data_IF_037179726226
#
_entry.id   IF_037179726226
#
_cell.length_a   1.000
_cell.length_b   1.000
_cell.length_c   1.000
_cell.angle_alpha   90.00
_cell.angle_beta   90.00
_cell.angle_gamma   90.00
#
_symmetry.space_group_name_H-M   'P 1'
#
loop_
_entity.id
_entity.type
_entity.pdbx_description
1 polymer ?
#
# COMPACT_ATOMS: atom_id res chain seq x y z
N UNK A 1 -4.66 -6.67 -19.60
CA UNK A 1 -5.30 -5.90 -19.23
C UNK A 1 -6.20 -5.15 -19.07
N UNK A 2 -7.38 -5.80 -18.06
CA UNK A 2 -8.47 -5.10 -17.68
C UNK A 2 -8.21 -4.35 -16.58
N UNK A 3 -8.74 -2.94 -16.49
CA UNK A 3 -8.31 -2.28 -15.12
C UNK A 3 -10.27 -1.70 -15.61
N UNK A 4 -10.79 -1.73 -14.49
CA UNK A 4 -12.17 -2.15 -13.74
C UNK A 4 -12.44 -0.78 -12.19
N UNK A 5 -13.36 0.37 -12.34
CA UNK A 5 -13.45 1.12 -11.36
C UNK A 5 -14.78 -0.03 -10.49
N UNK A 6 -14.16 -0.27 -9.26
CA UNK A 6 -15.41 -1.05 -8.64
C UNK A 6 -15.67 -0.33 -7.21
N UNK A 7 -14.96 0.85 -7.12
CA UNK A 7 -15.34 1.80 -5.92
C UNK A 7 -14.59 3.08 -5.26
N UNK A 8 -14.65 3.66 -4.55
CA UNK A 8 -14.30 5.42 -4.33
C UNK A 8 -14.39 5.17 -2.94
N UNK A 9 -13.12 5.41 -1.92
CA UNK A 9 -12.64 5.80 -0.62
C UNK A 9 -13.04 7.10 -0.33
N UNK A 10 -12.89 7.75 0.39
CA UNK A 10 -13.20 9.40 1.37
C UNK A 10 -11.66 9.81 1.06
N UNK A 11 -11.68 11.19 1.32
CA UNK A 11 -10.57 11.66 1.25
C UNK A 11 -9.62 11.30 2.25
N UNK A 12 -10.29 10.65 3.49
CA UNK A 12 -9.46 10.84 4.84
C UNK A 12 -9.33 9.09 4.53
N UNK A 13 -9.63 8.25 4.09
CA UNK A 13 -9.10 6.87 4.11
C UNK A 13 -8.18 6.60 2.79
N UNK A 14 -8.49 8.01 1.77
CA UNK A 14 -6.99 8.01 0.87
C UNK A 14 -5.99 8.59 1.40
N UNK A 15 -6.23 9.50 2.39
CA UNK A 15 -4.61 9.84 2.67
C UNK A 15 -4.58 8.94 3.99
N UNK A 16 -4.88 8.04 4.51
CA UNK A 16 -4.12 7.35 5.20
C UNK A 16 -3.44 6.02 4.84
N UNK A 17 -3.87 5.72 3.69
CA UNK A 17 -3.26 4.81 2.64
C UNK A 17 -2.26 5.49 1.80
N UNK A 18 -2.38 6.78 1.04
CA UNK A 18 -1.70 7.78 0.91
C UNK A 18 0.30 7.63 2.00
N UNK A 19 -0.42 8.24 3.07
CA UNK A 19 1.03 8.30 4.31
C UNK A 19 1.47 6.91 4.36
N UNK A 20 0.93 5.72 4.33
CA UNK A 20 1.71 4.78 4.36
C UNK A 20 2.40 4.62 3.41
N UNK A 21 1.96 4.62 1.60
CA UNK A 21 2.48 4.66 0.92
C UNK A 21 4.25 5.36 0.78
N UNK A 22 3.96 6.76 1.02
CA UNK A 22 4.64 7.36 1.20
C UNK A 22 6.32 6.76 1.52
N UNK A 23 5.64 6.72 2.97
CA UNK A 23 6.69 6.34 4.36
C UNK A 23 7.53 4.90 3.60
N UNK A 24 6.37 3.88 3.31
CA UNK A 24 6.63 2.35 2.07
C UNK A 24 8.14 3.17 1.03
N UNK A 25 7.83 4.05 0.18
CA UNK A 25 8.95 4.55 -0.65
C UNK A 25 10.24 4.99 0.04
N UNK A 26 9.81 5.90 1.23
CA UNK A 26 11.17 6.38 1.97
C UNK A 26 12.09 5.33 2.42
N UNK A 27 11.34 4.64 2.93
CA UNK A 27 12.12 3.09 3.37
C UNK A 27 12.83 2.49 2.42
N UNK A 28 11.94 2.36 0.87
CA UNK A 28 13.00 1.45 0.46
C UNK A 28 13.32 2.15 -0.61
N UNK A 29 13.89 3.72 -0.43
CA UNK A 29 15.26 4.39 -0.89
C UNK A 29 16.26 4.15 -0.59
N UNK A 30 15.51 4.58 1.25
CA UNK A 30 17.17 3.73 2.23
C UNK A 30 17.22 3.05 2.29
N UNK A 31 16.75 1.47 2.06
CA UNK A 31 17.27 0.46 1.64
C UNK A 31 18.44 0.19 0.47
N UNK A 32 18.32 1.42 -0.29
CA UNK A 32 19.41 1.69 -1.43
C UNK A 32 20.65 1.75 -1.48
N UNK A 33 20.69 2.71 -0.05
CA UNK A 33 21.85 3.43 0.11
C UNK A 33 22.56 2.93 1.25
N UNK A 34 21.67 2.23 2.57
CA UNK A 34 22.12 1.88 3.65
C UNK A 34 23.15 0.63 3.81
N UNK A 35 24.32 0.83 4.22
CA UNK A 35 24.84 -0.62 3.90
C UNK A 35 24.77 -1.45 5.03
N UNK A 36 25.27 -2.90 4.97
CA UNK A 36 24.80 -4.19 5.79
C UNK A 36 25.86 -3.67 7.20
N UNK A 37 26.74 -2.90 6.81
CA UNK A 37 28.00 -2.93 7.85
C UNK A 37 26.97 -2.01 9.07
N UNK A 38 26.00 -1.54 8.88
CA UNK A 38 25.70 -0.47 9.61
C UNK A 38 24.12 -1.34 10.43
N UNK A 39 24.64 -2.37 11.19
CA UNK A 39 23.48 -3.49 11.91
C UNK A 39 22.31 -3.12 12.49
N UNK A 40 22.47 -2.13 13.09
CA UNK A 40 21.87 -1.10 13.99
C UNK A 40 20.19 -0.28 13.13
N UNK A 41 21.27 0.08 12.18
CA UNK A 41 20.36 1.10 10.83
C UNK A 41 19.83 0.10 10.53
N UNK A 42 20.45 -1.08 9.47
CA UNK A 42 19.47 -2.33 9.01
C UNK A 42 18.50 -2.92 9.80
N UNK A 43 18.75 -3.40 10.60
CA UNK A 43 17.87 -3.94 11.78
C UNK A 43 16.68 -2.95 12.18
N UNK A 44 16.29 -2.06 12.11
CA UNK A 44 15.77 -0.70 12.45
C UNK A 44 14.88 -0.58 10.94
N UNK A 45 15.75 -0.59 9.73
CA UNK A 45 14.92 -0.07 8.64
C UNK A 45 13.96 -1.51 8.02
N UNK A 46 14.95 -2.73 8.70
CA UNK A 46 13.76 -4.31 8.48
C UNK A 46 12.73 -4.01 9.07
N UNK A 47 12.70 -3.70 10.31
CA UNK A 47 11.62 -3.14 11.29
C UNK A 47 10.39 -2.34 10.74
N UNK A 48 10.72 -1.72 10.90
CA UNK A 48 10.24 -0.20 10.17
C UNK A 48 9.50 -0.59 8.78
N UNK A 49 9.95 -1.44 7.70
CA UNK A 49 9.46 -1.98 6.60
C UNK A 49 8.40 -3.32 6.89
N UNK A 50 8.49 -3.77 7.63
CA UNK A 50 7.57 -4.73 8.21
C UNK A 50 6.64 -4.36 8.64
N UNK A 51 7.23 -3.41 9.60
CA UNK A 51 5.73 -3.02 10.57
C UNK A 51 4.59 -1.96 9.29
N UNK A 52 5.31 -1.11 8.47
CA UNK A 52 4.87 -0.09 7.56
C UNK A 52 4.08 -0.99 6.45
N UNK A 53 4.35 -2.68 6.00
CA UNK A 53 3.98 -3.04 5.09
C UNK A 53 2.88 -4.27 5.92
N UNK A 54 2.79 -4.48 7.18
CA UNK A 54 1.22 -4.69 7.89
C UNK A 54 0.45 -3.91 7.85
N UNK A 55 0.93 -2.41 8.11
CA UNK A 55 -0.14 -1.67 7.79
C UNK A 55 -0.90 -1.15 6.43
N UNK A 56 0.41 -0.94 5.68
CA UNK A 56 -0.70 -1.38 4.67
C UNK A 56 -1.42 -2.50 3.83
N UNK A 57 -1.03 -3.71 4.01
CA UNK A 57 -2.13 -4.33 4.11
C UNK A 57 -3.46 -4.16 4.41
N UNK A 58 -3.20 -4.22 6.08
CA UNK A 58 -4.56 -3.82 6.66
C UNK A 58 -5.66 -3.10 6.10
N UNK A 59 -5.36 -1.75 5.59
CA UNK A 59 -5.87 -1.00 5.13
C UNK A 59 -6.40 -1.27 4.18
N UNK A 60 -6.01 -2.09 2.75
CA UNK A 60 -6.40 -3.04 2.20
C UNK A 60 -7.52 -3.87 2.53
N UNK A 61 -7.50 -4.96 3.47
CA UNK A 61 -8.29 -5.56 3.89
C UNK A 61 -9.54 -4.64 4.39
N UNK A 62 -9.19 -3.82 5.53
CA UNK A 62 -10.27 -3.31 5.76
C UNK A 62 -10.93 -2.74 5.16
N UNK A 63 -10.23 -1.99 4.20
CA UNK A 63 -11.56 -1.10 3.22
C UNK A 63 -11.90 -2.04 2.30
N UNK A 64 -11.77 -2.78 1.52
CA UNK A 64 -12.32 -4.25 0.77
C UNK A 64 -13.34 -4.98 1.28
N UNK A 65 -13.11 -4.91 2.87
CA UNK A 65 -14.42 -5.69 3.85
C UNK A 65 -15.10 -4.52 3.72
N UNK A 66 -15.19 -3.31 4.50
CA UNK A 66 -16.06 -1.78 4.54
C UNK A 66 -17.34 -2.01 3.18
N UNK A 67 -16.46 -2.18 2.23
CA UNK A 67 -16.93 -1.62 0.50
C UNK A 67 -17.24 -2.75 0.12
N UNK A 68 -17.25 -3.88 0.23
CA UNK A 68 -17.40 -5.25 -0.16
C UNK A 68 -17.09 -4.96 -1.98
N UNK A 69 -15.41 -4.73 -1.92
CA UNK A 69 -14.91 -4.76 -3.49
C UNK A 69 -14.94 -5.90 -4.01
N UNK A 70 -15.29 -5.84 -5.36
CA UNK A 70 -15.10 -7.24 -6.31
C UNK A 70 -13.39 -7.30 -6.52
N UNK A 71 -13.31 -9.00 -5.75
CA UNK A 71 -12.04 -9.48 -6.55
C UNK A 71 -11.96 -10.52 -7.16
N UNK A 72 -11.28 -10.61 -8.15
CA UNK A 72 -10.88 -11.85 -8.78
C UNK A 72 -9.89 -12.57 -8.65
N UNK A 73 -9.53 -13.87 -9.18
CA UNK A 73 -8.16 -14.93 -9.18
C UNK A 73 -7.45 -13.75 -10.19
N UNK A 74 -5.92 -13.70 -9.96
CA UNK A 74 -4.97 -13.27 -9.75
C UNK A 74 -5.36 -11.44 -10.04
N UNK A 75 -5.95 -11.35 -9.61
CA UNK A 75 -6.34 -9.92 -9.83
C UNK A 75 -5.54 -8.81 -8.53
N UNK A 76 -5.29 -7.44 -8.29
CA UNK A 76 -5.15 -6.49 -7.52
C UNK A 76 -5.88 -5.88 -7.53
N UNK A 77 -5.99 -5.24 -6.59
CA UNK A 77 -6.41 -3.61 -6.41
C UNK A 77 -5.55 -2.26 -6.66
N UNK A 78 -6.13 -1.37 -6.96
CA UNK A 78 -5.28 -0.34 -7.16
C UNK A 78 -5.91 1.25 -6.85
N UNK A 79 -5.42 1.58 -6.13
CA UNK A 79 -6.13 3.31 -6.25
C UNK A 79 -5.56 4.72 -6.43
N UNK A 80 -6.32 5.19 -7.22
CA UNK A 80 -6.00 6.32 -7.70
C UNK A 80 -6.06 7.94 -6.11
N UNK A 81 -4.67 7.92 -6.38
CA UNK A 81 -4.79 8.96 -5.13
C UNK A 81 -5.46 10.86 -5.17
N UNK A 82 -5.87 10.51 -6.59
CA UNK A 82 -6.07 11.94 -7.16
C UNK A 82 -7.63 11.45 -7.18
N UNK A 83 -8.35 11.24 -7.99
CA UNK A 83 -9.82 10.61 -7.30
C UNK A 83 -10.66 10.03 -6.78
N UNK A 84 -9.65 9.51 -5.66
CA UNK A 84 -9.67 8.39 -4.60
C UNK A 84 -10.94 6.82 -5.49
N UNK A 85 -10.44 6.95 -6.32
CA UNK A 85 -11.36 5.94 -7.03
C UNK A 85 -10.23 4.53 -6.77
N UNK A 86 -10.98 3.52 -6.44
CA UNK A 86 -10.34 1.81 -6.10
C UNK A 86 -10.61 1.33 -8.15
N UNK A 87 -9.48 0.22 -8.23
CA UNK A 87 -9.44 -0.01 -9.44
C UNK A 87 -9.45 -2.20 -9.05
N UNK A 88 -10.18 -2.42 -9.82
CA UNK A 88 -9.61 -4.03 -9.72
C UNK A 88 -9.04 -4.03 -11.29
N UNK A 89 -7.64 -4.50 -11.37
CA UNK A 89 -6.68 -4.66 -12.54
C UNK A 89 -6.38 -6.09 -12.22
N UNK A 90 -6.79 -6.77 -13.60
CA UNK A 90 -6.45 -8.01 -14.48
C UNK A 90 -5.61 -8.25 -15.27
N UNK A 91 -4.37 -8.81 -15.60
CA UNK A 91 -3.98 -9.45 -16.56
C UNK A 91 -3.90 -10.01 -17.31
#
# INVERSE_FOLDING_TARGET
>A
MVKKVIGQVTVEEKNEIQTLFERRNGLNELAKILTADNNELYEKLVKDLGETGTKFQAWWDRMSDKYQWESAEGGNWEINFETCEIYLVQQ
#
